data_IF_603693550654
#
_entry.id   IF_603693550654
#
_cell.length_a   1.000
_cell.length_b   1.000
_cell.length_c   1.000
_cell.angle_alpha   90.00
_cell.angle_beta   90.00
_cell.angle_gamma   90.00
#
_symmetry.space_group_name_H-M   'P 1'
#
loop_
_entity.id
_entity.type
_entity.pdbx_description
1 polymer ?
#
# COMPACT_ATOMS: atom_id res chain seq x y z
N UNK A 1 40.06 27.07 -54.83
CA UNK A 1 39.26 27.87 -54.56
C UNK A 1 38.36 27.29 -53.72
N UNK A 2 37.64 25.96 -53.68
CA UNK A 2 36.64 25.26 -53.09
C UNK A 2 36.72 25.26 -51.71
N UNK A 3 38.18 24.76 -51.51
CA UNK A 3 38.74 24.97 -49.85
C UNK A 3 38.17 25.88 -48.82
N UNK A 4 38.80 26.90 -49.20
CA UNK A 4 38.16 28.31 -48.28
C UNK A 4 36.79 28.08 -48.08
N UNK A 5 36.03 27.85 -49.14
CA UNK A 5 34.82 27.91 -48.98
C UNK A 5 33.81 27.53 -48.10
N UNK A 6 34.59 26.19 -48.27
CA UNK A 6 34.02 24.89 -47.36
C UNK A 6 33.92 25.22 -45.71
N UNK A 7 35.72 25.44 -45.57
CA UNK A 7 36.14 25.88 -44.16
C UNK A 7 35.07 27.35 -43.84
N UNK A 8 34.98 28.31 -44.35
CA UNK A 8 34.14 29.09 -44.16
C UNK A 8 32.59 28.85 -43.87
N UNK A 9 31.69 28.00 -44.64
CA UNK A 9 30.64 27.14 -44.43
C UNK A 9 30.67 26.41 -42.78
N UNK A 10 31.34 25.81 -43.35
CA UNK A 10 31.77 24.81 -42.14
C UNK A 10 32.14 25.33 -40.61
N UNK A 11 32.62 26.73 -40.70
CA UNK A 11 32.94 27.56 -39.05
C UNK A 11 31.58 27.90 -38.99
N UNK A 12 31.22 28.65 -39.66
CA UNK A 12 29.31 29.18 -39.71
C UNK A 12 28.29 28.24 -39.16
N UNK A 13 28.25 26.85 -39.54
CA UNK A 13 27.60 25.67 -39.13
C UNK A 13 28.17 25.21 -37.48
N UNK A 14 29.33 25.27 -37.43
CA UNK A 14 29.74 25.03 -36.16
C UNK A 14 29.34 26.15 -35.07
N UNK A 15 29.28 27.56 -35.39
CA UNK A 15 28.59 28.57 -34.69
C UNK A 15 27.39 28.30 -34.37
N UNK A 16 26.07 27.91 -35.96
CA UNK A 16 24.70 27.65 -35.60
C UNK A 16 24.57 26.83 -34.46
N UNK A 17 25.45 25.60 -34.48
CA UNK A 17 25.24 24.25 -33.57
C UNK A 17 25.55 24.37 -32.37
N UNK A 18 27.05 25.30 -32.12
CA UNK A 18 27.17 25.36 -30.71
C UNK A 18 25.56 26.48 -30.01
N UNK A 19 25.30 27.48 -30.77
CA UNK A 19 23.86 28.81 -30.39
C UNK A 19 22.87 27.58 -30.33
N UNK A 20 22.58 26.88 -30.88
CA UNK A 20 21.66 25.70 -30.75
C UNK A 20 21.56 24.81 -29.67
N UNK A 21 23.11 24.15 -29.49
CA UNK A 21 23.45 23.55 -27.84
C UNK A 21 23.13 24.18 -27.36
N UNK A 22 23.94 24.98 -26.87
CA UNK A 22 23.26 26.71 -25.76
C UNK A 22 21.67 26.36 -25.28
N UNK A 23 20.63 26.44 -26.66
CA UNK A 23 19.23 26.22 -26.30
C UNK A 23 18.47 25.38 -26.21
N UNK A 24 18.81 24.22 -26.70
CA UNK A 24 18.75 22.61 -26.35
C UNK A 24 19.41 22.63 -24.49
N UNK A 25 20.36 22.60 -24.19
CA UNK A 25 20.71 22.23 -22.75
C UNK A 25 20.12 22.99 -21.98
N UNK A 26 19.69 24.55 -22.48
CA UNK A 26 19.07 25.33 -21.18
C UNK A 26 17.66 24.65 -21.08
N UNK A 27 17.49 24.63 -22.62
CA UNK A 27 15.86 23.68 -21.85
C UNK A 27 15.76 22.84 -21.71
N UNK A 28 16.38 21.47 -21.24
CA UNK A 28 16.62 20.49 -21.20
C UNK A 28 16.53 21.14 -19.42
N UNK A 29 17.71 21.51 -18.70
CA UNK A 29 17.60 21.69 -17.98
C UNK A 29 15.89 22.45 -16.86
N UNK A 30 15.64 23.26 -17.80
CA UNK A 30 14.39 23.93 -17.36
C UNK A 30 13.36 22.83 -17.33
N UNK A 31 13.20 21.71 -18.46
CA UNK A 31 12.47 21.06 -17.95
C UNK A 31 12.70 19.80 -16.91
N UNK A 32 13.92 19.40 -16.90
CA UNK A 32 14.58 18.62 -15.61
C UNK A 32 14.08 19.64 -14.45
N UNK A 33 14.03 20.76 -14.29
CA UNK A 33 14.34 21.04 -13.17
C UNK A 33 12.12 21.48 -12.84
N UNK A 34 11.96 21.40 -13.89
CA UNK A 34 10.51 21.30 -13.60
C UNK A 34 9.74 20.06 -13.28
N UNK A 35 10.40 18.67 -13.70
CA UNK A 35 9.79 17.69 -13.99
C UNK A 35 10.12 17.49 -12.19
N UNK A 36 11.96 17.79 -11.61
CA UNK A 36 11.94 17.75 -10.48
C UNK A 36 11.52 18.22 -8.98
N UNK A 37 10.57 19.23 -9.10
CA UNK A 37 9.67 20.13 -8.63
C UNK A 37 8.57 19.18 -8.42
N UNK A 38 8.20 19.00 -9.59
CA UNK A 38 6.71 18.17 -9.85
C UNK A 38 6.87 17.09 -9.16
N UNK A 39 8.04 16.02 -9.61
CA UNK A 39 8.30 15.03 -8.96
C UNK A 39 8.33 14.96 -6.87
N UNK A 40 9.03 15.84 -6.60
CA UNK A 40 9.40 16.01 -5.31
C UNK A 40 7.85 16.53 -4.28
N UNK A 41 7.11 17.48 -5.28
CA UNK A 41 5.79 17.87 -4.86
C UNK A 41 5.01 16.50 -4.60
N UNK A 42 5.10 15.57 -5.51
CA UNK A 42 3.93 14.80 -5.35
C UNK A 42 4.93 13.44 -4.41
N UNK A 43 5.79 13.32 -4.37
CA UNK A 43 6.74 12.85 -3.18
C UNK A 43 6.12 12.78 -1.94
N UNK A 44 6.12 14.13 -1.71
CA UNK A 44 5.53 14.77 -0.42
C UNK A 44 4.03 14.35 -0.02
N UNK A 45 3.39 14.70 -0.86
CA UNK A 45 1.64 14.34 -0.93
C UNK A 45 2.08 12.57 -0.70
N UNK A 46 2.24 12.02 -1.42
CA UNK A 46 2.67 10.50 -1.25
C UNK A 46 2.64 10.14 -0.16
N UNK A 47 4.17 10.74 0.47
CA UNK A 47 4.41 10.14 2.25
C UNK A 47 3.21 10.78 2.85
N UNK A 48 2.73 11.62 2.62
CA UNK A 48 1.47 11.83 3.92
C UNK A 48 0.34 10.74 3.60
N UNK A 49 0.04 10.93 2.30
CA UNK A 49 -1.21 9.68 1.87
C UNK A 49 -1.07 8.39 2.66
N UNK A 50 0.44 7.96 2.60
CA UNK A 50 0.68 6.47 2.75
C UNK A 50 1.33 6.34 4.73
N UNK A 51 1.48 7.47 5.14
CA UNK A 51 1.99 7.75 7.02
C UNK A 51 0.24 7.72 7.17
N UNK A 52 -0.50 8.33 6.69
CA UNK A 52 -2.14 8.32 7.09
C UNK A 52 -2.63 6.80 6.80
N UNK A 53 -2.35 6.33 5.85
CA UNK A 53 -2.75 4.90 5.72
C UNK A 53 -2.17 3.81 5.92
N UNK A 54 -1.20 4.17 6.78
CA UNK A 54 -0.43 3.37 7.43
C UNK A 54 -0.99 2.82 9.10
N UNK A 55 -1.28 4.16 9.71
CA UNK A 55 -1.78 4.84 10.65
C UNK A 55 -3.64 3.82 10.68
N UNK A 56 -4.11 4.02 9.80
CA UNK A 56 -5.39 3.61 9.72
C UNK A 56 -5.66 1.56 9.44
N UNK A 57 -4.50 1.20 8.64
CA UNK A 57 -4.42 -0.12 8.54
C UNK A 57 -3.66 -0.66 9.79
N UNK A 58 -2.86 0.33 10.54
CA UNK A 58 -2.54 -0.12 11.94
C UNK A 58 -3.91 -0.70 12.99
N UNK A 59 -4.51 0.46 13.12
CA UNK A 59 -5.52 0.80 13.61
C UNK A 59 -6.81 -0.45 13.10
N UNK A 60 -6.80 -0.66 11.93
CA UNK A 60 -7.59 -1.69 11.65
C UNK A 60 -7.06 -3.06 12.03
N UNK A 61 -5.75 -3.53 11.63
CA UNK A 61 -4.94 -4.17 12.02
C UNK A 61 -5.48 -4.33 13.42
N UNK A 62 -5.31 -4.10 14.41
CA UNK A 62 -5.36 -4.04 16.21
C UNK A 62 -6.92 -4.45 16.49
N UNK A 63 -8.03 -3.78 15.94
CA UNK A 63 -9.20 -4.38 15.97
C UNK A 63 -9.98 -5.33 15.66
N UNK A 64 -9.18 -5.78 14.51
CA UNK A 64 -8.88 -7.50 13.60
C UNK A 64 -8.90 -8.36 14.70
N UNK A 65 -7.42 -7.95 14.76
CA UNK A 65 -7.03 -9.03 16.02
C UNK A 65 -7.37 -9.20 17.30
N UNK A 66 -7.98 -8.19 17.79
CA UNK A 66 -8.69 -8.38 19.02
C UNK A 66 -10.16 -8.79 18.39
N UNK A 67 -10.57 -8.43 17.94
CA UNK A 67 -12.17 -9.29 17.52
C UNK A 67 -12.27 -10.72 16.97
N UNK A 68 -10.93 -10.73 16.46
CA UNK A 68 -10.91 -12.32 16.10
C UNK A 68 -10.21 -13.18 16.91
N UNK A 69 -9.69 -12.98 18.22
CA UNK A 69 -9.34 -13.24 19.36
C UNK A 69 -10.64 -13.71 19.96
N UNK A 70 -11.41 -12.21 20.40
CA UNK A 70 -12.60 -12.86 21.37
C UNK A 70 -13.85 -13.88 20.31
N UNK A 71 -13.67 -13.41 19.17
CA UNK A 71 -14.31 -14.51 18.30
C UNK A 71 -14.05 -15.78 18.61
N UNK A 72 -13.11 -15.96 18.13
CA UNK A 72 -12.10 -17.47 18.31
C UNK A 72 -12.30 -18.10 20.15
N UNK A 73 -12.08 -17.29 21.58
CA UNK A 73 -12.05 -17.54 22.34
C UNK A 73 -13.66 -17.85 23.00
N UNK A 74 -14.38 -17.03 22.52
CA UNK A 74 -16.07 -17.10 22.06
C UNK A 74 -17.04 -18.57 21.34
N UNK A 75 -16.05 -19.25 20.60
CA UNK A 75 -16.68 -20.32 19.86
C UNK A 75 -15.54 -21.60 20.77
N UNK A 76 -14.67 -21.53 21.12
CA UNK A 76 -14.28 -22.37 21.73
C UNK A 76 -15.10 -22.72 22.99
N UNK A 77 -15.37 -21.11 23.43
CA UNK A 77 -16.19 -21.30 24.97
C UNK A 77 -17.37 -22.09 24.92
N UNK A 78 -18.22 -21.75 23.48
CA UNK A 78 -19.47 -22.34 23.23
C UNK A 78 -19.63 -23.84 23.06
N UNK A 79 -18.65 -24.68 22.40
CA UNK A 79 -17.92 -25.97 22.34
C UNK A 79 -17.84 -26.67 23.54
N UNK A 80 -17.29 -26.13 24.18
CA UNK A 80 -16.46 -26.48 25.54
C UNK A 80 -18.21 -26.38 26.58
N UNK A 81 -18.61 -24.85 26.67
CA UNK A 81 -20.18 -25.18 27.36
C UNK A 81 -21.07 -25.77 27.29
N UNK A 82 -21.17 -26.28 25.95
CA UNK A 82 -21.79 -27.18 24.76
C UNK A 82 -22.03 -28.40 25.31
N UNK A 83 -20.53 -28.73 24.98
CA UNK A 83 -20.16 -30.15 25.51
C UNK A 83 -20.57 -30.58 26.68
N UNK A 84 -19.78 -29.80 27.72
CA UNK A 84 -20.04 -30.42 29.09
C UNK A 84 -21.55 -29.88 29.59
N UNK A 85 -22.31 -29.41 29.26
CA UNK A 85 -23.89 -29.43 29.17
C UNK A 85 -24.44 -31.01 28.44
N UNK A 86 -23.81 -31.10 27.02
CA UNK A 86 -24.47 -32.62 26.68
C UNK A 86 -24.15 -33.71 28.47
N UNK A 87 -22.97 -33.73 28.29
CA UNK A 87 -22.37 -34.87 29.32
C UNK A 87 -23.19 -34.45 30.51
N UNK A 88 -23.40 -33.48 31.05
CA UNK A 88 -24.34 -33.84 32.36
C UNK A 88 -25.53 -33.97 31.77
N UNK A 89 -26.45 -34.22 30.47
CA UNK A 89 -27.73 -34.74 30.37
C UNK A 89 -27.33 -36.14 30.11
N UNK A 90 -26.27 -36.87 29.89
CA UNK A 90 -26.39 -38.16 29.47
C UNK A 90 -26.74 -39.13 30.65
N UNK A 91 -26.43 -38.52 31.44
CA UNK A 91 -27.03 -39.46 33.48
C UNK A 91 -28.08 -38.67 33.70
N UNK A 92 -28.99 -38.31 33.07
CA UNK A 92 -30.48 -37.44 33.84
C UNK A 92 -31.33 -39.17 33.30
N UNK A 93 -31.82 -39.43 34.17
CA UNK A 93 -32.82 -40.55 34.40
C UNK A 93 -34.55 -39.94 33.22
N UNK A 94 -34.52 -40.84 32.48
CA UNK A 94 -35.55 -40.51 31.51
C UNK A 94 -36.41 -40.72 32.45
N UNK A 95 -37.33 -39.92 33.21
CA UNK A 95 -39.26 -40.80 33.70
C UNK A 95 -40.10 -41.09 32.20
N UNK A 96 -40.30 -42.04 31.87
CA UNK A 96 -41.54 -42.34 31.15
C UNK A 96 -42.60 -42.54 32.22
N UNK A 97 -43.91 -42.03 31.68
CA UNK A 97 -45.32 -42.67 32.87
C UNK A 97 -44.96 -42.81 34.21
N UNK A 98 -44.35 -41.44 35.00
CA UNK A 98 -44.31 -41.51 36.57
C UNK A 98 -43.90 -43.11 37.52
N UNK A 99 -42.79 -43.42 36.56
CA UNK A 99 -42.09 -44.39 37.18
C UNK A 99 -40.71 -44.00 36.68
N UNK A 100 -39.75 -43.57 38.00
CA UNK A 100 -38.26 -43.89 37.76
C UNK A 100 -37.58 -44.88 38.01
N UNK A 101 -37.63 -45.71 36.48
CA UNK A 101 -36.80 -46.76 36.23
C UNK A 101 -34.84 -46.17 36.33
N UNK A 102 -34.39 -47.45 37.84
CA UNK A 102 -32.98 -47.55 38.07
C UNK A 102 -32.49 -48.27 37.21
#
# INVERSE_FOLDING_TARGET
MSSIVSALTDLVKSLLEVVWSFFTTGGELVQKTAQFFLSFATGILNLFVDFFRGLVDLAGGLVSFILGNVLMLGVIAALGFGFLQYQRSQGRTVTVGNKKLN
#
